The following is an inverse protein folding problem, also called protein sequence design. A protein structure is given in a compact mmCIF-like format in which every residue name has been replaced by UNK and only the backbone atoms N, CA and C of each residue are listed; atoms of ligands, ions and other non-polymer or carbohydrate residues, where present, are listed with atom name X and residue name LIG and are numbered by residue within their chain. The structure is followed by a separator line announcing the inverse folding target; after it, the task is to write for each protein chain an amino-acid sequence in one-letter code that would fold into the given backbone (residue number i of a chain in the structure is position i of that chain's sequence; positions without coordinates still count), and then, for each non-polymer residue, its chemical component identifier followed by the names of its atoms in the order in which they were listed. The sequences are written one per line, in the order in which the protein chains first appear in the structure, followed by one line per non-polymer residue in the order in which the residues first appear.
data_IF_792059548288
#
_entry.id   IF_792059548288
#
_cell.length_a   1.000
_cell.length_b   1.000
_cell.length_c   1.000
_cell.angle_alpha   90.00
_cell.angle_beta   90.00
_cell.angle_gamma   90.00
#
_symmetry.space_group_name_H-M   'P 1'
#
loop_
_entity.id
_entity.type
_entity.pdbx_description
1 polymer ?
#
# COMPACT_ATOMS: atom_id res chain seq x y z
N UNK A 1 -23.13 -2.99 -12.49
CA UNK A 1 -22.24 -1.49 -12.85
C UNK A 1 -22.37 -1.56 -10.88
N UNK A 2 -21.12 -1.19 -10.92
CA UNK A 2 -20.76 -0.87 -9.43
C UNK A 2 -20.63 0.73 -8.85
N UNK A 3 -20.57 1.13 -8.10
CA UNK A 3 -20.45 2.91 -7.68
C UNK A 3 -19.17 3.13 -7.19
N UNK A 4 -17.79 3.67 -7.70
CA UNK A 4 -16.73 4.21 -7.25
C UNK A 4 -16.95 5.56 -6.99
N UNK A 5 -16.99 5.32 -5.57
CA UNK A 5 -16.88 6.57 -4.54
C UNK A 5 -15.31 7.45 -4.18
N UNK A 6 -15.13 8.73 -5.18
CA UNK A 6 -14.06 9.47 -5.21
C UNK A 6 -14.01 9.90 -3.85
N UNK A 7 -15.11 10.99 -3.31
CA UNK A 7 -14.84 11.53 -1.92
C UNK A 7 -15.26 11.16 -0.98
N UNK A 8 -14.96 9.77 -0.66
CA UNK A 8 -15.63 8.97 0.62
C UNK A 8 -14.54 8.96 1.93
N UNK A 9 -13.34 8.14 1.33
CA UNK A 9 -12.06 7.47 1.83
C UNK A 9 -11.42 9.30 2.66
N UNK A 10 -11.35 8.90 3.91
CA UNK A 10 -9.99 9.87 4.36
C UNK A 10 -8.21 10.04 3.90
N UNK A 11 -8.14 8.95 3.31
CA UNK A 11 -6.99 8.40 2.47
C UNK A 11 -6.84 8.74 1.01
N UNK A 12 -7.86 8.82 0.45
CA UNK A 12 -8.15 9.34 -1.03
C UNK A 12 -8.28 8.37 -2.11
N UNK A 13 -8.36 6.87 -1.43
CA UNK A 13 -8.66 5.73 -2.10
C UNK A 13 -10.48 6.19 -2.33
N UNK A 14 -10.53 5.19 -3.92
CA UNK A 14 -11.48 4.86 -4.06
C UNK A 14 -12.20 3.94 -3.34
N UNK A 15 -13.42 4.05 -2.71
CA UNK A 15 -14.14 2.91 -2.20
C UNK A 15 -15.48 2.58 -3.58
N UNK A 16 -15.78 1.71 -3.47
CA UNK A 16 -16.76 0.51 -3.91
C UNK A 16 -18.27 0.35 -3.30
N UNK A 17 -19.55 0.56 -4.24
CA UNK A 17 -21.17 0.21 -3.35
C UNK A 17 -22.13 -0.53 -4.47
N UNK A 18 -22.94 -1.06 -3.65
CA UNK A 18 -23.42 -1.73 -5.21
C UNK A 18 -22.98 -2.38 -6.15
N UNK A 19 -22.36 -3.58 -5.94
CA UNK A 19 -21.92 -3.99 -4.42
C UNK A 19 -20.73 -3.39 -4.34
N UNK A 20 -20.02 -3.94 -3.45
CA UNK A 20 -18.45 -3.58 -2.73
C UNK A 20 -17.68 -4.62 -3.25
N UNK A 21 -16.94 -4.14 -4.30
CA UNK A 21 -15.73 -4.79 -4.85
C UNK A 21 -14.43 -5.24 -4.19
N UNK A 22 -14.64 -4.32 -3.14
CA UNK A 22 -13.25 -3.86 -2.46
C UNK A 22 -13.36 -5.17 -1.50
N UNK A 23 -14.45 -5.97 -0.80
CA UNK A 23 -14.94 -6.99 0.23
C UNK A 23 -15.19 -8.31 -0.37
N UNK A 24 -14.56 -8.17 -2.24
CA UNK A 24 -14.77 -9.83 -2.40
C UNK A 24 -13.53 -10.84 -2.11
N UNK A 25 -13.81 -11.23 -0.78
CA UNK A 25 -13.04 -12.19 -0.06
C UNK A 25 -11.57 -12.45 -1.28
N UNK A 26 -10.27 -13.03 -0.90
CA UNK A 26 -9.61 -13.43 -2.00
C UNK A 26 -8.94 -15.17 -1.53
N UNK A 27 -8.97 -15.66 -0.35
CA UNK A 27 -7.96 -16.49 0.02
C UNK A 27 -8.74 -17.97 -0.20
N UNK A 28 -10.03 -18.06 0.12
CA UNK A 28 -10.67 -19.30 0.48
C UNK A 28 -11.22 -19.37 -0.82
N UNK A 29 -11.94 -20.96 -0.64
CA UNK A 29 -12.28 -22.00 -2.42
C UNK A 29 -13.70 -21.49 -2.61
N UNK A 30 -14.19 -21.09 -1.62
CA UNK A 30 -15.40 -19.78 -2.10
C UNK A 30 -15.08 -18.93 -2.46
N UNK A 31 -14.28 -17.97 -2.14
CA UNK A 31 -14.04 -16.71 -2.96
C UNK A 31 -13.30 -16.84 -4.12
N UNK A 32 -12.64 -17.64 -4.58
CA UNK A 32 -12.06 -17.77 -5.93
C UNK A 32 -13.46 -18.48 -7.08
N UNK A 33 -14.43 -19.09 -6.46
CA UNK A 33 -16.01 -19.22 -7.34
C UNK A 33 -16.47 -17.91 -7.76
N UNK A 34 -16.21 -16.92 -6.83
CA UNK A 34 -16.70 -15.54 -6.63
C UNK A 34 -16.17 -14.89 -8.12
N UNK A 35 -14.89 -14.93 -8.31
CA UNK A 35 -14.10 -13.97 -9.36
C UNK A 35 -14.16 -14.70 -10.55
N UNK A 36 -14.80 -16.28 -10.24
CA UNK A 36 -14.57 -16.79 -11.81
C UNK A 36 -15.98 -16.26 -12.42
N UNK A 37 -16.87 -16.35 -11.34
CA UNK A 37 -18.08 -15.35 -12.29
C UNK A 37 -17.81 -14.21 -12.51
N UNK A 38 -16.87 -13.79 -12.99
CA UNK A 38 -16.33 -12.05 -13.48
C UNK A 38 -15.85 -12.54 -14.75
N UNK A 39 -16.31 -12.54 -15.89
CA UNK A 39 -16.30 -12.78 -17.33
C UNK A 39 -16.21 -11.58 -18.06
N UNK A 40 -14.85 -11.35 -19.19
CA UNK A 40 -15.17 -10.32 -20.08
C UNK A 40 -16.12 -10.05 -20.91
N UNK A 41 -16.61 -9.56 -22.03
CA UNK A 41 -17.12 -9.54 -23.13
C UNK A 41 -17.28 -11.11 -24.13
N UNK A 42 -17.79 -11.23 -24.50
CA UNK A 42 -18.26 -12.70 -25.31
C UNK A 42 -16.72 -12.90 -26.57
N UNK A 43 -15.64 -13.80 -26.69
CA UNK A 43 -14.25 -13.77 -27.13
C UNK A 43 -13.41 -13.13 -26.73
N UNK A 44 -13.86 -12.20 -25.80
CA UNK A 44 -12.70 -11.44 -24.94
C UNK A 44 -11.75 -12.50 -23.56
N UNK A 45 -11.00 -11.53 -23.51
CA UNK A 45 -9.91 -11.75 -22.25
C UNK A 45 -9.99 -10.63 -20.90
N UNK A 46 -10.57 -11.13 -19.66
CA UNK A 46 -9.84 -10.27 -18.85
C UNK A 46 -8.31 -9.89 -18.69
N UNK A 47 -7.67 -9.19 -18.35
CA UNK A 47 -6.71 -8.44 -17.78
C UNK A 47 -6.41 -8.29 -16.45
N UNK A 48 -5.86 -8.38 -15.73
CA UNK A 48 -5.61 -8.04 -14.25
C UNK A 48 -3.78 -7.57 -13.99
N UNK A 49 -3.81 -6.62 -13.58
CA UNK A 49 -2.40 -5.68 -13.64
C UNK A 49 -2.83 -5.07 -11.84
N UNK A 50 -1.30 -5.49 -10.91
CA UNK A 50 -1.66 -5.44 -9.59
C UNK A 50 -0.03 -4.43 -9.39
N UNK A 51 -0.37 -3.43 -8.55
CA UNK A 51 1.29 -3.04 -8.08
C UNK A 51 1.68 -4.16 -7.09
N UNK A 52 3.20 -4.85 -7.28
CA UNK A 52 4.07 -5.36 -6.46
C UNK A 52 4.14 -4.58 -5.11
N UNK A 53 3.44 -4.73 -4.20
CA UNK A 53 4.02 -4.07 -2.81
C UNK A 53 4.08 -2.64 -2.98
N UNK A 54 3.27 -1.94 -3.54
CA UNK A 54 3.63 -0.45 -3.78
C UNK A 54 3.52 0.57 -2.41
N UNK A 55 2.69 -0.42 -1.46
CA UNK A 55 2.71 0.39 -0.08
C UNK A 55 4.32 0.58 0.56
N UNK A 56 5.20 -0.38 0.27
CA UNK A 56 6.73 -0.61 0.86
C UNK A 56 7.59 0.24 -0.54
N UNK A 57 7.16 0.21 -1.33
CA UNK A 57 8.09 1.26 -2.40
C UNK A 57 7.86 2.76 -1.84
N UNK A 58 6.61 3.19 -2.00
CA UNK A 58 6.83 4.49 -1.43
C UNK A 58 6.91 4.49 -0.21
N UNK A 59 6.88 3.78 0.88
CA UNK A 59 7.69 3.42 2.58
C UNK A 59 9.10 3.81 1.98
N UNK A 60 10.01 3.09 1.14
CA UNK A 60 11.29 3.11 0.99
C UNK A 60 11.65 4.53 0.53
N UNK A 61 10.23 5.31 -0.77
CA UNK A 61 10.91 6.26 -0.94
C UNK A 61 10.88 7.45 -0.21
N UNK A 62 10.00 7.64 0.59
CA UNK A 62 9.33 8.01 1.50
C UNK A 62 10.47 8.67 2.69
N UNK A 63 10.98 7.45 3.30
CA UNK A 63 11.75 7.53 4.28
C UNK A 63 13.30 7.55 3.62
N UNK A 64 13.33 7.52 2.21
CA UNK A 64 15.08 7.41 2.03
C UNK A 64 16.07 6.39 2.63
N UNK A 65 15.37 4.95 3.19
CA UNK A 65 15.71 3.87 3.44
C UNK A 65 16.59 3.18 2.35
N UNK A 66 18.10 3.06 2.44
CA UNK A 66 19.22 2.65 1.71
C UNK A 66 18.93 1.36 1.21
N UNK A 67 18.84 0.53 2.55
CA UNK A 67 18.74 -1.01 2.50
C UNK A 67 17.35 -1.28 1.71
N UNK A 68 15.84 -0.18 1.69
CA UNK A 68 14.98 -1.25 1.26
C UNK A 68 15.43 -0.42 -0.43
N UNK A 69 15.55 0.56 -0.53
CA UNK A 69 15.82 1.19 -1.64
C UNK A 69 16.12 0.11 -2.90
N UNK A 70 18.01 -0.62 -2.29
CA UNK A 70 18.79 -1.23 -3.02
C UNK A 70 18.56 -2.58 -3.14
N UNK A 71 17.67 -3.44 -2.15
CA UNK A 71 16.65 -4.14 -2.38
C UNK A 71 15.68 -4.27 -3.72
N UNK A 72 15.14 -3.40 -3.53
CA UNK A 72 13.99 -2.86 -4.89
C UNK A 72 14.39 -3.01 -5.98
N UNK A 73 15.67 -2.12 -6.23
CA UNK A 73 16.58 -1.93 -7.25
C UNK A 73 16.82 -3.73 -7.90
N UNK A 74 17.44 -4.20 -6.72
CA UNK A 74 17.94 -5.75 -7.28
C UNK A 74 17.01 -6.17 -7.14
N UNK A 75 15.91 -5.82 -7.24
CA UNK A 75 14.62 -7.41 -7.47
C UNK A 75 14.37 -8.06 -6.41
N UNK A 76 15.04 -7.78 -5.37
CA UNK A 76 15.08 -8.96 -4.36
C UNK A 76 13.69 -8.76 -3.62
N UNK A 77 13.36 -10.01 -2.73
CA UNK A 77 12.08 -10.22 -1.77
C UNK A 77 12.60 -9.74 -0.71
N UNK A 78 11.84 -8.44 -0.89
CA UNK A 78 11.95 -7.48 0.30
C UNK A 78 11.52 -8.14 2.09
N UNK A 79 10.02 -9.10 1.94
CA UNK A 79 9.56 -10.23 2.76
C UNK A 79 10.74 -11.14 3.21
N UNK A 80 11.72 -11.55 2.60
CA UNK A 80 12.10 -12.42 2.69
C UNK A 80 13.56 -11.94 3.59
N UNK A 81 14.26 -10.78 2.42
CA UNK A 81 15.46 -9.95 3.27
C UNK A 81 14.55 -9.54 4.40
N UNK A 82 13.56 -8.96 4.61
CA UNK A 82 13.20 -8.53 6.22
C UNK A 82 13.66 -9.84 7.30
N UNK A 83 13.02 -11.03 7.01
CA UNK A 83 12.92 -12.56 7.74
C UNK A 83 14.32 -12.34 7.82
N UNK A 84 15.01 -12.99 6.70
CA UNK A 84 16.82 -13.10 6.80
C UNK A 84 17.66 -12.21 8.05
N UNK A 85 17.26 -11.02 8.03
CA UNK A 85 18.09 -9.73 8.54
C UNK A 85 17.42 -9.73 10.20
N UNK A 86 15.94 -10.16 10.42
CA UNK A 86 15.39 -10.19 12.01
C UNK A 86 16.24 -11.51 12.50
N UNK A 87 15.98 -12.29 11.94
CA UNK A 87 15.72 -13.84 12.37
C UNK A 87 17.80 -14.07 12.21
N UNK A 88 18.25 -13.46 11.65
CA UNK A 88 19.75 -13.89 11.02
C UNK A 88 20.11 -15.30 10.71
N UNK A 89 19.41 -15.01 9.33
CA UNK A 89 19.73 -16.31 8.31
C UNK A 89 20.39 -15.79 7.10
N UNK A 90 20.94 -16.65 6.64
CA UNK A 90 21.15 -16.50 5.09
C UNK A 90 19.79 -17.14 3.74
N UNK A 91 19.39 -18.14 4.41
CA UNK A 91 17.71 -18.30 4.17
C UNK A 91 16.84 -18.29 4.46
N UNK A 92 15.99 -18.39 4.29
CA UNK A 92 14.43 -18.45 5.20
C UNK A 92 13.38 -19.14 4.00
N UNK A 93 12.79 -19.96 4.77
CA UNK A 93 11.45 -20.74 4.64
C UNK A 93 10.40 -19.85 4.10
N UNK A 94 8.77 -20.79 3.62
CA UNK A 94 8.01 -19.88 3.33
C UNK A 94 7.15 -19.08 4.24
N UNK A 95 6.94 -19.79 5.40
CA UNK A 95 6.33 -19.63 6.92
C UNK A 95 7.49 -18.31 7.24
N UNK A 96 8.78 -18.44 7.40
CA UNK A 96 9.29 -17.27 8.05
C UNK A 96 9.44 -16.07 7.03
N UNK A 97 9.48 -16.25 5.60
CA UNK A 97 8.73 -15.15 4.76
C UNK A 97 7.65 -14.56 5.16
N UNK A 98 6.72 -15.32 5.23
CA UNK A 98 5.31 -14.50 5.80
C UNK A 98 5.30 -13.99 7.21
N UNK A 99 6.52 -14.54 8.30
CA UNK A 99 6.43 -13.49 8.78
C UNK A 99 7.15 -12.34 8.82
N UNK A 100 7.84 -12.40 7.86
CA UNK A 100 8.65 -10.91 7.41
C UNK A 100 7.64 -10.09 6.85
N UNK A 101 6.28 -10.56 5.98
CA UNK A 101 5.26 -9.80 5.38
C UNK A 101 4.59 -9.55 6.58
N UNK A 102 4.10 -10.36 7.78
CA UNK A 102 3.67 -9.83 8.76
C UNK A 102 4.15 -8.66 9.50
N UNK A 103 5.77 -8.16 9.61
CA UNK A 103 6.64 -7.45 10.32
C UNK A 103 6.38 -6.33 9.42
N UNK A 104 6.34 -6.35 8.07
CA UNK A 104 6.55 -5.32 7.04
C UNK A 104 4.75 -4.44 6.98
N UNK A 105 4.04 -5.21 6.81
CA UNK A 105 2.96 -4.74 6.54
C UNK A 105 2.58 -3.83 8.50
N UNK A 106 2.66 -4.75 9.47
CA UNK A 106 2.77 -4.42 11.13
C UNK A 106 3.56 -3.25 11.28
N UNK A 107 4.73 -2.82 10.93
CA UNK A 107 5.41 -1.70 10.53
C UNK A 107 4.67 -0.49 9.76
N UNK A 108 4.23 -0.75 8.65
CA UNK A 108 3.61 -0.02 8.09
C UNK A 108 1.98 0.86 8.89
N UNK A 109 1.82 -0.06 9.44
CA UNK A 109 0.64 0.08 10.33
C UNK A 109 0.64 0.86 11.65
N UNK A 110 1.83 0.99 12.28
CA UNK A 110 2.22 1.55 13.44
C UNK A 110 1.77 0.04 14.49
N UNK A 111 2.08 -1.26 14.19
CA UNK A 111 1.42 -2.23 15.15
C UNK A 111 2.87 -1.96 15.97
N UNK A 112 1.98 -1.97 17.34
CA UNK A 112 2.97 -2.65 19.17
C UNK A 112 3.08 -4.18 18.65
N UNK A 113 4.34 -3.83 19.86
CA UNK A 113 4.47 -5.30 20.60
C UNK A 113 3.29 -6.30 20.60
N UNK A 114 2.08 -5.90 21.24
CA UNK A 114 0.93 -6.90 22.27
C UNK A 114 0.26 -7.55 20.62
N UNK A 115 0.03 -6.36 19.24
CA UNK A 115 -0.88 -6.73 18.09
C UNK A 115 0.41 -7.51 17.34
N UNK A 116 1.44 -7.08 17.67
CA UNK A 116 2.13 -7.93 16.78
C UNK A 116 2.03 -9.60 17.33
N UNK A 117 2.73 -9.75 18.36
CA UNK A 117 2.46 -10.82 19.07
C UNK A 117 1.74 -12.17 18.87
N UNK A 118 -0.03 -11.17 18.95
CA UNK A 118 -1.02 -11.59 18.69
C UNK A 118 -1.24 -12.11 17.14
N UNK A 119 -0.64 -11.21 16.21
CA UNK A 119 -0.95 -11.50 14.95
C UNK A 119 -0.13 -12.66 14.52
N UNK A 120 1.33 -12.94 15.09
CA UNK A 120 2.16 -13.97 14.65
C UNK A 120 2.41 -14.89 15.68
N UNK A 121 1.87 -15.49 16.73
CA UNK A 121 2.11 -16.04 17.83
C UNK A 121 3.28 -15.89 18.58
N UNK A 122 4.05 -15.25 18.70
CA UNK A 122 5.91 -15.30 19.00
C UNK A 122 4.82 -14.76 20.76
N UNK A 123 5.55 -14.97 21.49
CA UNK A 123 5.79 -14.40 22.76
C UNK A 123 5.70 -12.90 23.01
N UNK A 124 5.76 -12.34 23.70
CA UNK A 124 5.51 -10.73 23.86
C UNK A 124 7.24 -9.88 24.00
N UNK A 125 7.85 -10.85 24.18
CA UNK A 125 9.23 -10.82 24.65
C UNK A 125 9.94 -10.82 23.55
N UNK A 126 9.77 -11.04 22.07
CA UNK A 126 10.08 -11.89 20.79
C UNK A 126 9.58 -10.73 20.43
N UNK A 127 8.38 -10.55 20.27
CA UNK A 127 8.17 -9.21 19.57
C UNK A 127 8.65 -8.10 19.75
N UNK A 128 8.81 -7.79 21.24
CA UNK A 128 9.81 -6.77 21.32
C UNK A 128 11.30 -6.25 21.33
N UNK A 129 12.10 -7.61 21.20
CA UNK A 129 12.89 -7.48 20.04
C UNK A 129 13.04 -7.61 18.49
N UNK A 130 11.93 -8.18 18.07
CA UNK A 130 11.94 -8.37 16.53
C UNK A 130 11.56 -6.82 16.35
N UNK A 131 10.76 -5.87 16.56
CA UNK A 131 10.89 -4.48 16.54
C UNK A 131 11.79 -3.71 16.71
N UNK A 132 12.68 -3.92 17.83
CA UNK A 132 13.81 -3.12 18.19
C UNK A 132 15.06 -3.33 17.47
N UNK A 133 15.48 -4.74 16.90
CA UNK A 133 15.99 -4.89 15.28
C UNK A 133 15.70 -4.38 14.18
N UNK A 134 14.04 -4.44 13.97
CA UNK A 134 13.70 -3.62 12.87
C UNK A 134 13.94 -2.21 13.02
N UNK A 135 14.00 -1.62 14.05
CA UNK A 135 14.41 -0.21 14.35
C UNK A 135 16.02 0.03 13.95
N UNK A 136 16.83 -0.95 14.39
CA UNK A 136 17.97 -0.64 14.32
C UNK A 136 18.58 -0.93 13.04
N UNK A 137 17.63 -1.60 12.07
CA UNK A 137 18.11 -2.25 10.60
C UNK A 137 17.52 -1.09 9.61
N UNK A 138 16.37 -0.56 9.89
CA UNK A 138 15.64 0.39 9.21
C UNK A 138 15.33 1.81 10.14
N UNK A 139 16.76 2.55 10.23
CA UNK A 139 16.38 3.62 10.93
C UNK A 139 15.55 4.79 10.25
N UNK A 140 15.91 4.81 9.15
CA UNK A 140 15.42 6.24 8.51
C UNK A 140 13.72 5.47 8.54
N UNK A 141 13.26 4.76 8.49
CA UNK A 141 11.99 4.58 8.21
C UNK A 141 11.49 5.22 9.56
N UNK A 142 12.02 4.21 10.72
CA UNK A 142 11.22 5.42 11.95
C UNK A 142 11.70 6.36 11.85
N UNK A 143 12.28 7.37 11.49
CA UNK A 143 12.44 9.18 11.63
C UNK A 143 11.34 9.02 11.09
N UNK A 144 11.59 8.90 9.60
CA UNK A 144 10.20 9.19 8.70
C UNK A 144 8.37 9.25 9.24
N UNK A 145 8.68 7.84 10.00
CA UNK A 145 6.82 7.47 10.51
C UNK A 145 7.13 8.83 11.93
N UNK A 146 8.23 8.89 12.72
CA UNK A 146 8.06 9.79 13.74
C UNK A 146 8.08 11.53 13.05
N UNK A 147 8.32 11.66 12.21
CA UNK A 147 8.19 13.01 11.52
C UNK A 147 6.66 13.00 11.36
N UNK A 148 6.10 12.22 11.18
CA UNK A 148 4.52 12.62 10.14
C UNK A 148 4.03 12.52 11.32
N UNK A 149 4.12 11.49 12.17
CA UNK A 149 3.25 12.02 13.78
C UNK A 149 3.47 13.18 14.21
N UNK A 150 5.05 13.95 14.36
CA UNK A 150 5.13 15.09 14.57
C UNK A 150 4.66 16.07 13.76
N UNK A 151 4.26 16.01 12.19
CA UNK A 151 3.77 16.70 11.65
C UNK A 151 2.13 16.69 11.48
N UNK A 152 1.46 16.02 12.11
CA UNK A 152 0.35 15.75 12.46
C UNK A 152 -0.25 16.63 13.53
N UNK A 153 0.82 16.78 14.84
CA UNK A 153 0.67 17.29 15.96
C UNK A 153 0.71 18.96 15.86
N UNK A 154 1.54 19.21 14.85
CA UNK A 154 2.41 21.10 14.63
C UNK A 154 1.63 21.26 13.30
N UNK A 155 1.12 21.03 12.43
CA UNK A 155 0.28 21.43 11.35
C UNK A 155 -0.59 20.73 11.26
N UNK A 156 -1.61 19.80 12.08
CA UNK A 156 -2.92 19.42 11.74
C UNK A 156 -3.41 18.93 10.51
N UNK A 157 -2.27 18.01 9.81
CA UNK A 157 -2.54 17.20 8.66
C UNK A 157 -0.92 16.84 8.64
N UNK A 158 -1.05 15.71 7.46
CA UNK A 158 0.18 15.15 6.71
C UNK A 158 -0.45 15.56 5.24
N UNK A 159 0.66 15.24 4.12
CA UNK A 159 0.56 15.31 2.70
C UNK A 159 0.69 13.87 1.90
N UNK A 160 0.57 13.58 0.85
CA UNK A 160 0.94 12.69 0.12
C UNK A 160 2.06 13.28 -1.08
N UNK A 161 2.98 12.62 -1.68
CA UNK A 161 3.86 12.69 -2.27
C UNK A 161 3.79 13.78 -3.47
N UNK A 162 2.15 13.91 -3.70
CA UNK A 162 1.70 14.74 -4.78
C UNK A 162 0.96 15.59 -3.58
N UNK A 163 1.06 15.68 -2.94
CA UNK A 163 0.31 17.10 -1.55
C UNK A 163 -1.10 16.75 -1.16
N UNK A 164 -1.42 15.86 -1.45
CA UNK A 164 -2.77 15.86 -1.06
C UNK A 164 -2.94 15.68 0.51
N UNK A 165 -3.39 16.56 1.40
CA UNK A 165 -3.80 16.36 2.61
C UNK A 165 -4.73 15.53 3.10
N UNK A 166 -4.22 15.04 4.35
CA UNK A 166 -5.23 14.58 5.66
C UNK A 166 -5.23 15.13 6.67
N UNK A 167 -6.43 16.05 6.63
CA UNK A 167 -6.50 16.71 8.36
C UNK A 167 -6.59 15.75 9.14
N UNK A 168 -6.46 15.81 10.77
CA UNK A 168 -6.13 15.11 11.89
C UNK A 168 -6.37 15.90 13.21
N UNK A 169 -7.84 16.17 13.51
CA UNK A 169 -8.40 17.14 14.69
C UNK A 169 -7.84 16.09 16.33
N UNK A 170 -6.89 17.03 16.73
CA UNK A 170 -7.33 16.22 18.07
C UNK A 170 -7.82 17.55 18.86
N UNK A 171 -8.05 16.76 20.10
CA UNK A 171 -8.70 17.88 21.29
C UNK A 171 -7.51 18.43 22.11
N UNK A 172 -7.96 19.75 21.45
CA UNK A 172 -7.49 21.38 21.77
C UNK A 172 -7.39 21.15 23.67
N UNK A 173 -7.85 20.40 24.56
CA UNK A 173 -7.10 19.93 26.07
C UNK A 173 -6.31 19.03 25.95
N UNK A 174 -6.66 17.91 24.88
CA UNK A 174 -4.94 17.18 24.97
C UNK A 174 -3.98 17.29 23.98
N UNK A 175 -3.67 16.63 22.72
CA UNK A 175 -2.89 16.53 22.09
C UNK A 175 -2.65 18.20 20.58
N UNK A 176 -3.91 18.16 21.08
CA UNK A 176 -4.30 19.78 20.20
C UNK A 176 -3.62 20.84 20.54
N UNK A 177 -2.83 21.36 22.07
CA UNK A 177 -2.15 22.00 22.73
C UNK A 177 -0.91 21.43 21.65
N UNK A 178 -0.51 21.05 20.96
CA UNK A 178 0.77 20.96 20.04
C UNK A 178 0.54 21.44 18.59
N UNK A 179 0.22 21.90 18.48
CA UNK A 179 -0.83 23.01 16.87
C UNK A 179 0.26 23.93 17.29
N UNK A 180 0.77 24.18 15.90
CA UNK A 180 1.95 25.16 15.64
C UNK A 180 3.30 25.36 16.60
N UNK A 181 3.65 24.10 17.50
CA UNK A 181 4.65 24.03 17.59
C UNK A 181 5.78 23.72 16.85
N UNK A 182 6.97 23.79 16.81
CA UNK A 182 8.00 23.43 16.02
C UNK A 182 8.15 21.82 15.97
N UNK A 183 8.08 20.88 14.91
CA UNK A 183 7.76 19.63 14.95
C UNK A 183 8.99 18.65 15.72
N UNK A 184 10.02 18.89 15.52
CA UNK A 184 11.29 18.43 16.43
C UNK A 184 11.28 18.34 17.88
N UNK A 185 10.78 19.92 18.40
CA UNK A 185 10.23 19.87 19.89
C UNK A 185 9.21 19.24 20.73
N UNK A 186 8.22 18.61 19.42
CA UNK A 186 7.20 17.56 20.28
C UNK A 186 8.13 16.44 20.78
N UNK A 187 8.01 16.12 22.15
CA UNK A 187 8.07 14.66 22.31
C UNK A 187 7.14 13.69 22.39
N UNK A 188 7.50 12.60 21.74
CA UNK A 188 6.34 11.62 21.15
C UNK A 188 5.98 10.73 22.15
N UNK A 189 6.82 10.39 23.29
CA UNK A 189 6.97 9.43 24.13
C UNK A 189 5.30 9.71 24.96
N UNK A 190 5.70 11.09 25.20
CA UNK A 190 4.66 11.63 26.11
C UNK A 190 2.99 11.82 25.26
N UNK A 191 3.25 12.08 23.97
CA UNK A 191 2.11 12.11 23.21
C UNK A 191 1.77 11.17 22.59
N UNK A 192 2.48 9.49 22.78
CA UNK A 192 1.61 8.08 22.83
C UNK A 192 0.93 7.57 23.77
N UNK A 193 1.40 8.64 25.20
CA UNK A 193 0.39 8.14 26.46
C UNK A 193 -0.89 8.83 26.54
N UNK A 194 -1.28 9.21 25.49
CA UNK A 194 -2.59 10.47 24.88
C UNK A 194 -3.96 9.04 25.14
N UNK A 195 -3.86 7.89 25.30
CA UNK A 195 -5.16 6.88 24.88
C UNK A 195 -5.48 6.89 23.95
N UNK A 196 -6.90 7.33 23.91
CA UNK A 196 -7.45 7.18 21.95
C UNK A 196 -6.49 8.06 21.08
N UNK A 197 -6.10 9.15 21.37
CA UNK A 197 -4.98 9.89 20.34
C UNK A 197 -4.15 9.31 20.14
N UNK A 198 -3.63 8.36 20.37
CA UNK A 198 -2.34 7.71 20.33
C UNK A 198 -2.52 6.84 18.78
N UNK A 199 -4.66 6.34 18.67
CA UNK A 199 -4.78 6.14 17.26
C UNK A 199 -4.36 6.90 15.89
N UNK A 200 -4.66 8.19 16.67
CA UNK A 200 -5.08 8.91 15.45
C UNK A 200 -3.50 9.59 14.93
N UNK A 201 -2.65 9.32 15.98
CA UNK A 201 -0.80 9.50 15.94
C UNK A 201 -0.34 8.17 14.39
N UNK A 202 -0.48 7.32 14.94
CA UNK A 202 -0.73 6.24 13.62
C UNK A 202 -1.06 6.05 12.37
N UNK A 203 -2.16 6.33 12.65
CA UNK A 203 -2.89 6.84 11.30
C UNK A 203 -2.45 8.06 10.41
N UNK A 204 -1.76 8.70 11.20
CA UNK A 204 -0.85 9.74 10.87
C UNK A 204 0.44 9.62 9.66
N UNK A 205 1.07 8.88 11.04
CA UNK A 205 2.49 7.97 10.06
C UNK A 205 2.34 7.19 8.85
N UNK A 206 0.48 6.83 8.82
CA UNK A 206 0.59 6.10 7.53
C UNK A 206 -0.02 5.99 5.92
N UNK A 207 -0.79 7.43 7.12
CA UNK A 207 -1.53 8.00 5.71
C UNK A 207 -0.67 8.79 4.64
N UNK A 208 0.54 9.00 4.72
CA UNK A 208 0.59 9.86 3.53
C UNK A 208 1.49 8.31 2.22
N UNK A 209 1.64 7.41 2.98
CA UNK A 209 1.71 5.91 2.18
C UNK A 209 0.69 5.73 1.41
N UNK A 210 -0.03 4.96 2.37
CA UNK A 210 -1.64 4.96 1.62
C UNK A 210 -1.63 5.71 0.60
N UNK A 211 -2.46 7.20 1.15
CA UNK A 211 -2.74 8.01 0.03
C UNK A 211 -2.04 8.24 -1.06
N UNK A 212 -0.36 7.96 -1.16
CA UNK A 212 0.40 7.91 -2.35
C UNK A 212 0.38 7.24 -3.04
N UNK A 213 0.09 6.01 -2.29
CA UNK A 213 -0.53 4.64 -2.92
C UNK A 213 -2.47 5.27 -3.81
N UNK A 214 -3.31 5.67 -3.29
CA UNK A 214 -4.37 5.88 -4.31
C UNK A 214 -4.00 7.22 -5.30
N UNK A 215 -3.01 7.82 -4.98
CA UNK A 215 -2.78 9.13 -5.79
C UNK A 215 -2.21 8.40 -7.34
N UNK A 216 -1.18 7.57 -6.68
CA UNK A 216 -0.25 6.77 -8.00
C UNK A 216 -1.41 5.97 -9.33
N UNK A 217 -2.58 5.17 -8.16
CA UNK A 217 -2.88 4.00 -9.03
C UNK A 217 -3.87 5.19 -10.02
N UNK A 218 -4.63 6.43 -9.57
CA UNK A 218 -5.19 7.24 -10.31
C UNK A 218 -5.11 7.91 -11.16
N UNK A 219 -3.71 8.37 -11.00
CA UNK A 219 -2.82 8.77 -12.46
C UNK A 219 -2.25 7.72 -13.04
N UNK A 220 -2.06 6.28 -12.91
CA UNK A 220 -1.76 5.24 -13.86
C UNK A 220 -3.24 5.15 -14.72
N UNK A 221 -4.52 5.15 -13.84
CA UNK A 221 -5.62 5.09 -14.54
C UNK A 221 -5.91 6.13 -15.49
N UNK A 222 -5.77 7.03 -14.96
CA UNK A 222 -5.84 8.78 -16.05
C UNK A 222 -5.47 8.46 -17.27
N UNK A 223 -3.94 8.15 -17.20
CA UNK A 223 -2.80 7.77 -18.13
C UNK A 223 -3.16 6.70 -19.05
N UNK A 224 -3.82 5.64 -18.72
CA UNK A 224 -4.24 4.37 -19.50
C UNK A 224 -5.32 4.82 -20.33
N UNK A 225 -6.26 5.63 -19.37
CA UNK A 225 -7.71 5.93 -20.14
C UNK A 225 -7.44 6.70 -21.21
N UNK A 226 -6.68 7.92 -21.19
CA UNK A 226 -5.99 8.75 -22.57
C UNK A 226 -5.38 7.67 -23.60
N UNK A 227 -4.64 6.81 -22.66
CA UNK A 227 -4.43 6.29 -23.84
C UNK A 227 -4.65 5.25 -24.78
N UNK A 228 -5.40 4.33 -24.42
CA UNK A 228 -6.63 3.22 -24.80
C UNK A 228 -7.46 4.19 -25.78
N UNK A 229 -8.01 5.60 -25.40
CA UNK A 229 -8.85 6.63 -26.17
C UNK A 229 -7.81 6.67 -27.57
N UNK A 230 -6.74 7.30 -27.71
CA UNK A 230 -5.85 7.70 -28.49
C UNK A 230 -5.67 6.58 -29.26
N UNK A 231 -5.39 5.44 -28.57
CA UNK A 231 -4.67 3.94 -29.63
C UNK A 231 -5.97 3.58 -30.62
N UNK A 232 -7.57 3.82 -29.90
CA UNK A 232 -8.12 2.94 -30.37
C UNK A 232 -8.62 1.79 -30.70
N UNK A 233 -7.59 1.00 -29.20
CA UNK A 233 -7.60 -0.65 -29.09
C UNK A 233 -9.05 -0.93 -28.48
N UNK A 234 -9.21 -1.85 -28.62
CA UNK A 234 -10.50 -3.14 -28.53
C UNK A 234 -10.28 -3.28 -26.89
N UNK A 235 -10.26 -2.39 -26.09
CA UNK A 235 -9.91 -2.47 -24.37
C UNK A 235 -11.16 -1.55 -23.65
N UNK A 236 -11.31 -2.25 -22.74
CA UNK A 236 -12.58 -1.63 -21.69
C UNK A 236 -11.47 -1.47 -19.70
N UNK A 237 -11.67 -0.72 -19.23
CA UNK A 237 -11.21 -0.36 -18.08
C UNK A 237 -12.43 -1.09 -16.92
N UNK A 238 -12.30 -1.99 -16.53
CA UNK A 238 -13.71 -2.46 -16.05
C UNK A 238 -13.61 -1.75 -14.28
N UNK A 239 -12.50 -2.34 -13.44
CA UNK A 239 -12.54 -2.30 -11.95
C UNK A 239 -11.21 -1.68 -11.61
N UNK A 240 -11.22 -0.97 -10.58
CA UNK A 240 -10.24 -0.65 -10.03
C UNK A 240 -10.12 -1.42 -8.43
N UNK A 241 -9.55 -2.14 -7.67
CA UNK A 241 -9.83 -3.08 -6.79
C UNK A 241 -8.77 -2.87 -5.80
N UNK A 242 -8.13 -2.33 -4.39
CA UNK A 242 -6.91 -2.25 -3.84
C UNK A 242 -6.15 -1.35 -4.88
N UNK A 243 -5.05 -2.27 -5.29
CA UNK A 243 -3.82 -1.38 -6.17
C UNK A 243 -4.02 -2.16 -7.55
N UNK A 244 -4.99 -2.51 -7.64
CA UNK A 244 -5.68 -3.87 -8.80
C UNK A 244 -6.22 -3.07 -9.75
N UNK A 245 -5.72 -2.91 -10.72
CA UNK A 245 -6.63 -2.70 -12.10
C UNK A 245 -7.62 -4.14 -12.76
N UNK A 246 -8.24 -3.99 -13.32
CA UNK A 246 -9.22 -5.03 -14.21
C UNK A 246 -9.64 -4.67 -15.24
N UNK A 247 -8.97 -5.09 -16.66
CA UNK A 247 -9.13 -4.21 -18.06
C UNK A 247 -9.83 -5.43 -18.46
N UNK A 248 -10.92 -5.75 -19.75
CA UNK A 248 -10.79 -6.23 -20.49
C UNK A 248 -10.56 -5.91 -22.06
N UNK A 249 -10.05 -7.17 -22.88
CA UNK A 249 -9.47 -6.48 -24.07
C UNK A 249 -10.10 -7.31 -25.35
N UNK A 250 -10.16 -7.33 -26.44
CA UNK A 250 -10.29 -8.03 -27.73
C UNK A 250 -8.37 -9.00 -27.81
N UNK A 251 -9.14 -10.10 -28.54
CA UNK A 251 -7.98 -11.01 -28.30
C UNK A 251 -6.54 -10.66 -29.09
N UNK A 252 -6.77 -9.85 -30.56
CA UNK A 252 -6.01 -9.38 -31.07
C UNK A 252 -5.34 -7.98 -30.33
N UNK A 253 -5.75 -7.12 -29.49
CA UNK A 253 -5.40 -5.59 -28.59
C UNK A 253 -4.61 -6.67 -27.48
N UNK A 254 -4.91 -7.76 -26.92
CA UNK A 254 -4.49 -8.35 -25.39
C UNK A 254 -2.92 -7.96 -25.29
N UNK A 255 -2.18 -8.37 -26.04
CA UNK A 255 -0.50 -7.96 -25.79
C UNK A 255 -0.40 -6.40 -25.99
N UNK A 256 -0.89 -5.77 -26.51
CA UNK A 256 -0.38 -4.54 -26.99
C UNK A 256 -1.01 -3.43 -25.20
N UNK A 257 -2.43 -4.07 -24.89
CA UNK A 257 -2.99 -3.51 -23.93
C UNK A 257 -2.52 -3.89 -22.55
N UNK A 258 -2.07 -4.83 -22.78
CA UNK A 258 -1.15 -5.73 -21.35
C UNK A 258 0.08 -4.62 -21.28
N UNK A 259 0.51 -4.47 -22.51
CA UNK A 259 2.49 -3.57 -22.65
C UNK A 259 1.73 -2.43 -21.86
N UNK A 260 0.96 -1.45 -22.64
CA UNK A 260 0.37 -0.21 -22.19
C UNK A 260 -0.08 -0.18 -20.76
N UNK A 261 -0.68 -0.95 -20.56
CA UNK A 261 -1.43 -1.33 -18.73
C UNK A 261 0.24 -1.00 -18.12
N UNK A 262 0.88 -2.09 -17.92
CA UNK A 262 2.31 -2.06 -17.51
C UNK A 262 2.99 -0.74 -17.64
N UNK A 263 3.42 0.17 -18.99
CA UNK A 263 3.60 1.22 -19.08
C UNK A 263 3.09 2.56 -17.94
N UNK A 264 1.87 2.26 -18.30
CA UNK A 264 0.87 3.60 -17.19
C UNK A 264 1.39 2.96 -15.83
N UNK A 265 1.30 1.83 -15.41
CA UNK A 265 1.36 1.86 -14.08
C UNK A 265 2.49 2.13 -13.62
N UNK A 266 3.91 1.19 -14.40
CA UNK A 266 5.28 1.00 -14.25
C UNK A 266 5.85 2.76 -13.42
N UNK A 267 5.33 3.80 -14.86
CA UNK A 267 5.70 5.15 -14.83
C UNK A 267 4.75 6.39 -14.44
N UNK A 268 3.86 6.11 -13.90
CA UNK A 268 2.60 6.90 -13.20
C UNK A 268 3.09 7.96 -12.64
N UNK A 269 4.86 7.85 -12.17
CA UNK A 269 5.29 8.82 -11.29
C UNK A 269 6.80 8.41 -10.91
N UNK A 270 7.94 9.33 -10.95
CA UNK A 270 9.11 8.54 -10.87
C UNK A 270 9.31 8.72 -9.31
N UNK A 271 9.78 7.27 -8.51
CA UNK A 271 10.67 7.48 -7.45
C UNK A 271 11.76 7.12 -7.36
N UNK A 272 12.30 6.87 -6.43
CA UNK A 272 13.79 6.59 -5.97
C UNK A 272 13.80 4.74 -5.95
N UNK A 273 13.14 3.87 -6.03
CA UNK A 273 12.45 3.03 -6.66
C UNK A 273 11.32 2.53 -7.49
N UNK A 274 12.05 1.40 -8.37
CA UNK A 274 10.98 1.19 -9.49
C UNK A 274 9.35 0.93 -9.35
N UNK A 275 8.84 1.21 -9.68
CA UNK A 275 7.27 0.67 -9.45
C UNK A 275 7.15 -0.64 -10.45
N UNK A 276 6.62 -1.58 -9.96
CA UNK A 276 6.54 -2.61 -10.88
C UNK A 276 5.11 -3.44 -11.06
N UNK A 277 4.34 -3.58 -11.90
CA UNK A 277 3.19 -4.04 -12.03
C UNK A 277 3.01 -5.51 -12.48
N UNK A 278 2.62 -6.44 -11.62
CA UNK A 278 2.36 -7.75 -11.99
C UNK A 278 1.04 -8.44 -12.80
N UNK A 279 0.96 -8.70 -14.23
CA UNK A 279 0.18 -8.54 -15.13
C UNK A 279 0.09 -10.76 -15.15
N UNK A 280 -1.42 -10.41 -15.29
CA UNK A 280 -2.20 -11.69 -15.44
C UNK A 280 -3.24 -11.57 -16.93
N UNK A 281 -3.40 -12.68 -17.12
CA UNK A 281 -4.41 -12.33 -18.77
C UNK A 281 -5.51 -13.84 -18.17
N UNK A 282 -6.75 -13.91 -18.76
CA UNK A 282 -7.44 -15.11 -18.64
C UNK A 282 -8.92 -14.97 -18.81
N UNK A 283 -10.05 -16.30 -18.42
CA UNK A 283 -11.42 -16.28 -18.97
C UNK A 283 -12.09 -15.68 -18.13
N UNK A 284 -11.24 -15.32 -16.95
CA UNK A 284 -12.38 -14.78 -16.01
C UNK A 284 -11.06 -14.20 -14.56
N UNK A 285 -11.86 -13.37 -13.60
CA UNK A 285 -10.90 -12.83 -12.97
C UNK A 285 -10.04 -13.81 -11.56
N UNK A 286 -10.36 -14.87 -11.68
CA UNK A 286 -9.70 -15.52 -11.49
C UNK A 286 -8.24 -16.39 -11.75
N UNK A 287 -8.51 -16.34 -12.81
CA UNK A 287 -7.91 -16.76 -14.21
C UNK A 287 -6.47 -15.74 -15.01
N UNK A 288 -7.09 -14.80 -14.60
CA UNK A 288 -6.29 -13.28 -15.04
C UNK A 288 -5.30 -13.01 -13.69
N UNK A 289 -5.64 -13.36 -12.29
CA UNK A 289 -4.47 -13.15 -11.21
C UNK A 289 -3.97 -14.24 -10.76
#
# INVERSE_FOLDING_TARGET
HTDFNQAVTATGRLSSSNPNLQNIPIRNAFSRQIRQAFLPQEGWQLLSADYSQIELRILAHLSGEEVLIEAFKNKEDVHALTARLLLEKEQVNADERRLGKTINFGVIYGMGAQRFARETGVSQGQAKEFLSRYRQRYPQVFTYLELQERLALSRGYVETILGRRRPFNFDPSGLGRLLGREPMDIDLEVARRGGLEAQQLRAAANAPIQGSSADIIKLAMVQLHRQLEQSGMQAHLLLQVHDELVLEAAPEALEAVCSLTRDCMEQAISLSVPLVADIGSGRNWMEAK
#
